data_IF_543740361688
#
_entry.id   IF_543740361688
#
_cell.length_a   1.000
_cell.length_b   1.000
_cell.length_c   1.000
_cell.angle_alpha   90.00
_cell.angle_beta   90.00
_cell.angle_gamma   90.00
#
_symmetry.space_group_name_H-M   'P 1'
#
loop_
_entity.id
_entity.type
_entity.pdbx_description
1 polymer ?
#
# COMPACT_ATOMS: atom_id res chain seq x y z
N UNK A 1 -8.37 -6.24 -13.13
CA UNK A 1 -8.32 -6.55 -11.67
C UNK A 1 -7.87 -5.35 -11.19
N UNK A 2 -8.85 -4.55 -10.19
CA UNK A 2 -7.90 -3.62 -9.23
C UNK A 2 -7.14 -4.13 -7.93
N UNK A 3 -5.99 -4.38 -8.61
CA UNK A 3 -5.31 -5.18 -7.45
C UNK A 3 -5.48 -4.14 -6.18
N UNK A 4 -5.84 -4.72 -5.14
CA UNK A 4 -6.19 -3.58 -3.40
C UNK A 4 -4.41 -3.75 -2.71
N UNK A 5 -4.03 -2.65 -2.74
CA UNK A 5 -2.55 -2.91 -2.06
C UNK A 5 -3.20 -3.20 -0.87
N UNK A 6 -2.22 -4.35 -0.92
CA UNK A 6 -2.43 -5.32 0.84
C UNK A 6 -1.61 -4.55 2.17
N UNK A 7 -2.45 -4.46 3.05
CA UNK A 7 -1.86 -3.89 3.99
C UNK A 7 -0.87 -4.65 4.97
N UNK A 8 0.42 -4.07 4.27
CA UNK A 8 1.64 -5.32 5.07
C UNK A 8 2.62 -4.14 5.08
N UNK A 9 4.03 -4.25 5.86
CA UNK A 9 4.89 -3.91 5.92
C UNK A 9 5.69 -3.43 4.91
N UNK A 10 5.65 -4.01 3.68
CA UNK A 10 6.06 -3.55 2.71
C UNK A 10 5.87 -2.27 1.91
N UNK A 11 4.16 -1.77 2.13
CA UNK A 11 3.42 -0.99 1.85
C UNK A 11 3.50 0.12 2.81
N UNK A 12 3.93 -0.07 3.66
CA UNK A 12 3.67 0.91 4.81
C UNK A 12 5.21 1.94 4.45
N UNK A 13 3.99 3.23 5.20
CA UNK A 13 5.58 4.33 5.22
C UNK A 13 6.49 4.14 6.09
N UNK A 14 6.30 3.96 6.84
CA UNK A 14 7.14 3.44 8.19
C UNK A 14 8.22 2.39 8.08
N UNK A 15 8.34 1.84 6.99
CA UNK A 15 9.13 0.59 7.10
C UNK A 15 9.81 1.03 5.71
N UNK A 16 11.24 0.46 5.96
CA UNK A 16 12.53 0.63 4.89
C UNK A 16 13.05 -0.48 4.98
N UNK A 17 13.85 -0.41 3.52
CA UNK A 17 14.12 -1.86 3.07
C UNK A 17 15.47 -1.76 3.84
N UNK A 18 16.17 -2.61 4.39
CA UNK A 18 17.73 -2.67 5.02
C UNK A 18 18.62 -3.37 4.07
N UNK A 19 19.65 -2.77 4.20
CA UNK A 19 20.92 -3.50 3.14
C UNK A 19 21.85 -4.58 3.89
N UNK A 20 21.43 -5.22 4.92
CA UNK A 20 22.05 -5.97 5.90
C UNK A 20 21.21 -7.48 5.48
N UNK A 21 19.82 -7.55 5.05
CA UNK A 21 19.43 -8.66 4.37
C UNK A 21 19.31 -8.81 2.80
N UNK A 22 19.77 -9.57 2.26
CA UNK A 22 19.86 -9.49 0.81
C UNK A 22 18.72 -10.84 0.42
N UNK A 23 18.36 -10.77 1.17
CA UNK A 23 16.89 -11.58 0.64
C UNK A 23 15.86 -10.59 0.39
N UNK A 24 15.46 -9.33 1.66
CA UNK A 24 14.36 -8.31 1.68
C UNK A 24 13.07 -9.06 1.85
N UNK A 25 13.55 -10.15 3.40
CA UNK A 25 12.31 -10.44 3.81
C UNK A 25 12.16 -9.32 5.30
N UNK A 26 13.12 -8.76 5.51
CA UNK A 26 12.45 -7.83 6.71
C UNK A 26 13.11 -6.75 6.25
N UNK A 27 12.67 -5.71 7.31
CA UNK A 27 12.18 -4.61 7.19
C UNK A 27 12.79 -3.70 7.79
N UNK A 28 13.50 -2.49 8.23
CA UNK A 28 13.31 -1.30 9.40
C UNK A 28 11.76 -0.71 9.67
N UNK A 29 11.18 -0.64 10.91
CA UNK A 29 9.83 -0.08 11.03
C UNK A 29 10.41 0.90 12.26
N UNK A 30 10.56 1.89 11.28
CA UNK A 30 10.92 3.71 12.13
C UNK A 30 9.48 3.69 13.11
N UNK A 31 8.42 3.50 13.18
CA UNK A 31 7.60 3.48 14.41
C UNK A 31 7.91 2.17 15.30
N UNK A 32 8.26 1.50 15.34
CA UNK A 32 8.20 0.38 15.84
C UNK A 32 10.19 0.37 16.93
N UNK A 33 11.25 1.07 16.21
CA UNK A 33 12.18 0.92 15.96
C UNK A 33 12.86 -0.70 16.19
N UNK A 34 12.65 -1.08 15.13
CA UNK A 34 12.90 -2.50 15.18
C UNK A 34 12.67 -3.46 13.39
N UNK A 35 13.46 -4.31 13.73
CA UNK A 35 13.25 -4.99 12.04
C UNK A 35 11.64 -5.70 11.82
N UNK A 36 10.78 -6.15 10.91
CA UNK A 36 9.60 -6.31 10.72
C UNK A 36 9.90 -7.07 9.70
N UNK A 37 8.94 -8.23 9.17
CA UNK A 37 8.87 -9.32 8.30
C UNK A 37 7.61 -8.30 7.25
N UNK A 38 8.42 -8.03 5.94
CA UNK A 38 7.78 -7.78 4.89
C UNK A 38 6.32 -7.90 4.60
N UNK A 39 5.89 -9.05 4.86
CA UNK A 39 3.99 -9.58 4.51
C UNK A 39 3.30 -9.50 5.91
N UNK A 40 4.47 -9.19 7.17
CA UNK A 40 3.18 -9.16 8.13
C UNK A 40 2.53 -7.85 8.06
N UNK A 41 1.52 -7.45 9.17
CA UNK A 41 0.04 -7.01 9.04
C UNK A 41 0.60 -5.70 10.16
N UNK A 42 0.18 -4.61 10.31
CA UNK A 42 0.10 -3.82 11.82
C UNK A 42 -0.79 -3.02 11.49
N UNK A 43 -1.51 -2.56 12.75
CA UNK A 43 -2.18 -1.83 13.28
C UNK A 43 -2.61 -0.48 12.70
N UNK A 44 -1.09 0.04 13.07
CA UNK A 44 -0.82 1.55 12.72
C UNK A 44 -0.59 1.86 11.37
N UNK A 45 -0.73 0.92 10.70
CA UNK A 45 -0.71 0.70 9.19
C UNK A 45 -0.76 2.45 8.49
N UNK A 46 0.05 2.94 7.94
CA UNK A 46 0.05 4.07 6.96
C UNK A 46 0.68 3.61 5.90
N UNK A 47 -0.23 3.74 4.46
CA UNK A 47 -0.16 3.37 3.03
C UNK A 47 1.31 4.65 2.83
N UNK A 48 2.15 3.98 1.83
CA UNK A 48 3.27 4.85 1.39
C UNK A 48 2.80 5.49 0.19
N UNK A 49 2.58 7.18 0.00
CA UNK A 49 1.91 8.03 -0.69
C UNK A 49 2.55 7.72 -2.47
N UNK A 50 1.63 6.46 -2.70
CA UNK A 50 1.93 6.65 -4.45
C UNK A 50 1.84 8.27 -5.07
N UNK A 51 2.67 8.82 -5.27
CA UNK A 51 2.62 10.12 -5.79
C UNK A 51 1.71 10.00 -7.89
N UNK A 52 1.17 8.71 -7.45
CA UNK A 52 0.59 8.54 -8.78
C UNK A 52 -0.60 9.56 -8.64
N UNK A 53 -0.78 10.24 -10.28
CA UNK A 53 -1.62 11.11 -9.99
C UNK A 53 -3.30 10.17 -9.59
N UNK A 54 -3.84 10.60 -8.86
CA UNK A 54 -5.23 9.81 -8.92
C UNK A 54 -6.21 10.35 -10.08
N UNK A 55 -6.13 9.83 -11.47
CA UNK A 55 -6.63 9.99 -12.52
C UNK A 55 -8.50 10.22 -11.72
N UNK A 56 -8.81 11.34 -11.31
CA UNK A 56 -10.19 12.21 -11.66
C UNK A 56 -10.94 11.49 -12.78
N UNK A 57 -11.58 9.91 -12.57
CA UNK A 57 -12.08 9.52 -14.12
C UNK A 57 -13.10 10.20 -13.61
N UNK A 58 -13.96 11.55 -13.44
CA UNK A 58 -15.03 11.97 -13.69
C UNK A 58 -15.65 11.44 -15.39
N UNK A 59 -16.10 10.45 -14.87
CA UNK A 59 -17.04 10.04 -16.08
C UNK A 59 -18.47 10.27 -14.98
N UNK A 60 -19.01 11.26 -14.88
CA UNK A 60 -20.16 11.62 -14.60
C UNK A 60 -20.79 11.95 -16.14
N UNK A 61 -21.56 10.60 -16.66
CA UNK A 61 -22.61 10.53 -17.46
C UNK A 61 -23.66 9.37 -16.88
N UNK A 62 -24.33 9.93 -16.28
CA UNK A 62 -25.63 9.40 -16.49
C UNK A 62 -26.08 8.69 -17.69
N UNK A 63 -26.07 6.93 -17.87
CA UNK A 63 -27.20 6.30 -19.05
C UNK A 63 -27.80 5.53 -17.95
N UNK A 64 -28.71 5.97 -18.11
CA UNK A 64 -29.55 5.34 -17.87
C UNK A 64 -30.41 4.64 -18.25
N UNK A 65 -30.14 2.84 -18.22
CA UNK A 65 -30.22 1.85 -19.07
C UNK A 65 -31.38 1.16 -18.05
N UNK A 66 -32.63 1.80 -18.90
CA UNK A 66 -33.81 1.05 -18.60
C UNK A 66 -34.35 0.43 -20.21
N UNK A 67 -34.08 -0.91 -19.99
CA UNK A 67 -34.59 -2.07 -20.84
C UNK A 67 -36.12 -2.33 -20.69
N UNK A 68 -36.96 -2.32 -20.91
CA UNK A 68 -38.39 -3.27 -21.06
C UNK A 68 -37.85 -4.61 -21.07
#
# INVERSE_FOLDING_TARGET
MKTKSMKICENCRHSQFTDVDPFHLSMDCKLRKMLVFTHSYCGDYQPKKTDRPKEKNTNDKDVQLSLF
#
